data_IF_802733200387
#
_entry.id   IF_802733200387
#
_cell.length_a   1.000
_cell.length_b   1.000
_cell.length_c   1.000
_cell.angle_alpha   90.00
_cell.angle_beta   90.00
_cell.angle_gamma   90.00
#
_symmetry.space_group_name_H-M   'P 1'
#
loop_
_entity.id
_entity.type
_entity.pdbx_description
1 polymer ?
#
# COMPACT_ATOMS: atom_id res chain seq x y z
N UNK A 1 45.70 -15.94 51.10
CA UNK A 1 45.35 -15.17 50.99
C UNK A 1 45.60 -14.77 49.57
N UNK A 2 44.77 -13.57 48.80
CA UNK A 2 43.14 -13.83 48.46
C UNK A 2 43.06 -13.66 46.89
N UNK A 3 41.86 -14.45 46.33
CA UNK A 3 41.36 -14.40 45.19
C UNK A 3 41.04 -12.80 44.76
N UNK A 4 41.69 -12.75 43.13
CA UNK A 4 41.22 -11.43 42.36
C UNK A 4 40.70 -11.85 41.11
N UNK A 5 39.03 -12.06 40.73
CA UNK A 5 38.71 -12.62 39.82
C UNK A 5 38.31 -11.72 38.58
N UNK A 6 38.80 -11.79 37.95
CA UNK A 6 38.29 -11.08 36.42
C UNK A 6 37.26 -11.74 35.86
N UNK A 7 36.40 -11.03 36.33
CA UNK A 7 34.86 -11.20 35.50
C UNK A 7 34.84 -10.14 34.14
N UNK A 8 34.09 -11.21 33.02
CA UNK A 8 33.94 -10.42 31.88
C UNK A 8 32.85 -9.40 32.08
N UNK A 9 33.16 -8.52 30.51
CA UNK A 9 31.76 -8.30 29.97
C UNK A 9 32.21 -7.49 28.60
N UNK A 10 32.60 -8.42 27.61
CA UNK A 10 32.28 -8.05 26.18
C UNK A 10 30.74 -7.62 25.67
N UNK A 11 30.40 -6.20 26.01
CA UNK A 11 29.20 -6.19 25.51
C UNK A 11 29.26 -6.37 23.58
N UNK A 12 28.72 -7.49 23.23
CA UNK A 12 27.88 -7.99 21.91
C UNK A 12 26.97 -7.07 22.07
N UNK A 13 26.78 -5.91 21.22
CA UNK A 13 25.64 -5.33 20.87
C UNK A 13 25.55 -5.98 19.40
N UNK A 14 24.84 -6.78 19.46
CA UNK A 14 24.35 -7.42 18.11
C UNK A 14 22.85 -6.43 18.38
N UNK A 15 22.93 -5.70 17.43
CA UNK A 15 22.30 -4.72 17.37
C UNK A 15 21.72 -5.77 16.17
N UNK A 16 19.95 -5.95 16.60
CA UNK A 16 18.88 -6.72 15.85
C UNK A 16 18.70 -5.91 14.93
N UNK A 17 19.28 -6.08 13.52
CA UNK A 17 18.32 -6.06 12.43
C UNK A 17 16.93 -6.05 12.47
N UNK A 18 16.14 -5.47 12.50
CA UNK A 18 14.67 -5.46 12.50
C UNK A 18 14.80 -5.71 11.26
N UNK A 19 14.41 -6.95 11.03
CA UNK A 19 13.99 -7.04 9.76
C UNK A 19 12.71 -7.34 9.32
N UNK A 20 12.93 -5.75 8.81
CA UNK A 20 11.33 -5.56 7.94
C UNK A 20 10.83 -6.76 7.10
N UNK A 21 9.34 -7.23 7.52
CA UNK A 21 8.92 -7.88 6.80
C UNK A 21 8.93 -7.72 5.28
N UNK A 22 9.01 -7.70 4.32
CA UNK A 22 8.58 -7.64 2.82
C UNK A 22 7.13 -6.99 3.27
N UNK A 23 6.74 -5.86 3.02
CA UNK A 23 5.21 -5.60 3.10
C UNK A 23 5.09 -5.89 1.65
N UNK A 24 3.54 -7.26 2.22
CA UNK A 24 3.50 -7.66 -0.16
C UNK A 24 3.56 -7.08 -0.72
N UNK A 25 4.56 -7.15 -1.75
CA UNK A 25 4.45 -6.52 -2.56
C UNK A 25 2.94 -6.18 -3.82
N UNK A 26 2.26 -4.94 -2.94
CA UNK A 26 0.97 -4.65 -3.52
C UNK A 26 0.99 -4.63 -5.28
N UNK A 27 0.31 -5.34 -5.73
CA UNK A 27 0.52 -4.87 -7.48
C UNK A 27 -0.37 -4.43 -7.48
N UNK A 28 -0.04 -2.64 -8.21
CA UNK A 28 -0.09 -1.82 -8.39
C UNK A 28 -1.20 -1.61 -9.80
N UNK A 29 -2.06 -1.23 -9.78
CA UNK A 29 -2.74 -1.08 -11.27
C UNK A 29 -3.30 -1.93 -11.92
N UNK A 30 -3.88 -1.68 -12.94
CA UNK A 30 -5.17 -2.53 -13.88
C UNK A 30 -4.06 -4.23 -13.69
N UNK A 31 -5.31 -4.90 -13.43
CA UNK A 31 -5.02 -6.57 -13.60
C UNK A 31 -5.87 -7.04 -14.38
N UNK A 32 -5.64 -8.10 -15.54
CA UNK A 32 -6.64 -8.66 -16.46
C UNK A 32 -6.69 -9.98 -15.90
N UNK A 33 -7.64 -10.19 -16.37
CA UNK A 33 -8.35 -11.60 -15.74
C UNK A 33 -8.48 -12.93 -17.02
N UNK A 34 -8.46 -13.91 -16.35
CA UNK A 34 -8.05 -15.10 -17.67
C UNK A 34 -9.07 -15.05 -18.86
N UNK A 35 -9.97 -14.16 -18.79
CA UNK A 35 -10.34 -13.96 -20.21
C UNK A 35 -10.19 -12.82 -21.18
N UNK A 36 -9.15 -12.11 -20.32
CA UNK A 36 -8.44 -10.72 -21.21
C UNK A 36 -9.45 -9.88 -20.58
N UNK A 37 -10.66 -10.03 -19.93
CA UNK A 37 -11.15 -8.51 -19.22
C UNK A 37 -10.06 -7.94 -18.26
N UNK A 38 -10.35 -6.37 -18.37
CA UNK A 38 -10.11 -5.68 -16.95
C UNK A 38 -10.48 -5.34 -15.85
N UNK A 39 -9.63 -5.77 -14.69
CA UNK A 39 -10.40 -6.00 -13.62
C UNK A 39 -10.53 -4.64 -13.14
N UNK A 40 -11.77 -4.27 -12.49
CA UNK A 40 -12.12 -2.54 -11.68
C UNK A 40 -11.01 -2.71 -10.81
N UNK A 41 -11.03 -1.10 -10.15
CA UNK A 41 -9.95 -1.04 -9.08
C UNK A 41 -11.03 -1.45 -7.97
N UNK A 42 -12.18 -1.82 -7.94
CA UNK A 42 -12.79 -2.21 -6.78
C UNK A 42 -12.67 -3.94 -6.56
N UNK A 43 -12.00 -4.75 -7.75
CA UNK A 43 -12.08 -6.00 -8.31
C UNK A 43 -13.16 -6.65 -8.65
N UNK A 44 -13.90 -6.19 -9.48
CA UNK A 44 -15.34 -6.49 -10.04
C UNK A 44 -15.11 -7.12 -11.29
N UNK A 45 -15.23 -8.43 -11.85
CA UNK A 45 -14.82 -8.59 -13.59
C UNK A 45 -15.89 -9.85 -13.44
N UNK A 46 -16.42 -10.29 -14.89
CA UNK A 46 -17.81 -11.00 -15.17
C UNK A 46 -17.16 -12.33 -15.08
N UNK A 47 -17.84 -13.15 -14.19
CA UNK A 47 -17.17 -15.06 -14.46
C UNK A 47 -17.13 -15.29 -16.06
N UNK A 48 -16.80 -16.33 -16.58
CA UNK A 48 -16.68 -16.77 -17.49
C UNK A 48 -17.58 -17.16 -18.39
N UNK A 49 -18.83 -17.63 -17.66
CA UNK A 49 -19.79 -17.96 -18.29
C UNK A 49 -21.34 -17.37 -17.62
N UNK A 50 -20.97 -15.78 -17.57
CA UNK A 50 -21.96 -14.99 -17.08
C UNK A 50 -22.12 -14.58 -18.49
N UNK A 51 -23.34 -14.22 -19.00
CA UNK A 51 -24.28 -14.07 -19.95
C UNK A 51 -24.09 -12.18 -20.56
N UNK A 52 -23.88 -12.08 -19.02
CA UNK A 52 -23.76 -10.50 -19.59
C UNK A 52 -22.35 -9.81 -19.64
N UNK A 53 -21.55 -10.44 -20.26
CA UNK A 53 -20.09 -10.16 -21.20
C UNK A 53 -20.54 -9.71 -22.39
N UNK A 54 -21.60 -10.18 -23.07
CA UNK A 54 -22.17 -10.53 -24.16
C UNK A 54 -21.88 -8.60 -24.48
N UNK A 55 -22.22 -8.18 -23.93
CA UNK A 55 -22.41 -6.61 -23.99
C UNK A 55 -21.29 -5.41 -24.35
N UNK A 56 -20.19 -6.34 -23.94
CA UNK A 56 -18.88 -6.20 -24.77
C UNK A 56 -18.16 -6.13 -25.41
N UNK A 57 -18.85 -7.41 -26.15
CA UNK A 57 -18.95 -8.05 -27.29
C UNK A 57 -18.80 -6.61 -28.58
N UNK A 58 -17.40 -6.41 -29.04
CA UNK A 58 -17.48 -5.47 -30.15
C UNK A 58 -17.54 -4.20 -29.54
N UNK A 59 -17.25 -4.33 -28.27
CA UNK A 59 -16.97 -2.93 -27.59
C UNK A 59 -16.21 -2.80 -26.68
N UNK A 60 -15.42 -1.79 -25.71
CA UNK A 60 -14.74 -2.00 -24.80
C UNK A 60 -15.22 -1.87 -23.55
N UNK A 61 -14.93 -2.67 -22.60
CA UNK A 61 -15.13 -2.41 -20.98
C UNK A 61 -13.99 -1.15 -20.75
N UNK A 62 -15.01 0.10 -20.13
CA UNK A 62 -13.83 1.47 -19.95
C UNK A 62 -13.99 1.22 -18.22
N UNK A 63 -12.90 1.25 -18.01
CA UNK A 63 -12.10 1.02 -16.42
C UNK A 63 -11.02 2.29 -16.55
N UNK A 64 -11.01 3.05 -15.51
CA UNK A 64 -9.99 3.90 -15.01
C UNK A 64 -9.08 3.35 -14.83
N UNK A 65 -7.80 3.71 -15.08
CA UNK A 65 -6.29 2.92 -15.04
C UNK A 65 -5.60 3.44 -13.50
N UNK A 66 -5.74 4.50 -13.21
CA UNK A 66 -5.15 5.44 -12.03
C UNK A 66 -6.45 5.35 -10.89
N UNK A 67 -5.48 4.42 -10.45
CA UNK A 67 -6.06 3.97 -8.61
C UNK A 67 -6.03 4.63 -8.09
N UNK A 68 -6.59 5.23 -6.86
CA UNK A 68 -6.45 5.67 -6.15
C UNK A 68 -5.94 5.56 -4.98
N UNK A 69 -5.91 3.62 -4.83
CA UNK A 69 -5.31 3.52 -3.49
C UNK A 69 -3.91 3.29 -3.73
N UNK A 70 -3.31 3.07 -5.11
CA UNK A 70 -1.95 2.88 -5.28
C UNK A 70 -1.30 4.49 -5.26
N UNK A 71 -2.02 5.22 -5.79
CA UNK A 71 -1.67 6.82 -5.69
C UNK A 71 -1.46 7.08 -4.52
N UNK A 72 -2.62 6.94 -3.69
CA UNK A 72 -2.30 7.56 -2.28
C UNK A 72 -1.15 6.35 -1.61
N UNK A 73 -0.89 4.95 -1.93
CA UNK A 73 0.40 4.54 -1.05
C UNK A 73 1.77 5.30 -1.53
N UNK A 74 1.89 5.70 -2.97
CA UNK A 74 2.76 6.26 -3.52
C UNK A 74 3.06 8.01 -2.66
N UNK A 75 2.55 8.13 -1.63
CA UNK A 75 2.35 9.54 -0.98
C UNK A 75 3.55 9.45 0.11
N UNK A 76 4.74 10.53 0.30
CA UNK A 76 5.37 10.18 1.33
C UNK A 76 4.82 10.84 2.90
N UNK A 77 5.13 9.86 3.69
CA UNK A 77 4.57 10.12 5.37
C UNK A 77 5.07 11.49 5.69
N UNK A 78 4.03 12.27 6.13
CA UNK A 78 4.57 13.64 6.57
C UNK A 78 4.79 13.53 8.05
N UNK A 79 6.16 14.47 8.11
CA UNK A 79 6.73 13.72 9.94
C UNK A 79 6.56 15.16 10.47
N UNK A 80 6.19 15.17 11.41
CA UNK A 80 5.59 17.00 12.36
C UNK A 80 6.01 16.31 13.67
N UNK A 81 6.20 17.18 14.33
CA UNK A 81 6.72 17.72 15.74
C UNK A 81 5.95 17.83 16.71
N UNK A 82 4.70 18.36 16.22
CA UNK A 82 3.62 18.07 17.22
C UNK A 82 2.50 17.73 18.01
N UNK A 83 1.86 16.84 18.67
CA UNK A 83 1.59 16.06 19.27
C UNK A 83 0.05 15.75 18.34
N UNK A 84 -0.66 16.47 17.94
CA UNK A 84 -1.99 16.93 17.38
C UNK A 84 -2.02 17.90 15.85
N UNK A 85 -2.24 17.01 14.91
CA UNK A 85 -2.69 17.61 13.93
C UNK A 85 -4.16 17.80 13.19
N UNK A 86 -4.05 18.54 11.95
CA UNK A 86 -5.26 19.23 11.68
C UNK A 86 -4.75 19.10 9.66
N UNK A 87 -5.18 18.45 8.69
CA UNK A 87 -5.81 18.13 7.79
C UNK A 87 -6.62 18.69 7.15
N UNK A 88 -6.47 19.68 5.98
CA UNK A 88 -7.08 20.60 5.59
C UNK A 88 -7.47 20.02 3.53
N UNK A 89 -6.58 19.39 3.51
CA UNK A 89 -6.40 18.64 2.38
C UNK A 89 -6.00 19.58 1.08
N UNK A 90 -5.67 20.76 1.61
CA UNK A 90 -4.75 21.63 0.70
C UNK A 90 -6.04 22.81 0.07
N UNK A 91 -5.45 24.13 0.12
CA UNK A 91 -6.09 25.01 -0.64
C UNK A 91 -6.97 26.01 0.32
N UNK A 92 -7.80 25.48 1.68
CA UNK A 92 -8.05 26.08 2.79
C UNK A 92 -10.05 26.71 2.25
N UNK A 93 -10.84 25.98 1.10
CA UNK A 93 -11.27 26.20 0.74
C UNK A 93 -11.92 24.94 -0.76
N UNK A 94 -11.64 24.62 -1.55
CA UNK A 94 -12.10 23.76 -2.37
C UNK A 94 -11.86 22.20 -1.42
N UNK A 95 -11.16 22.03 -0.54
CA UNK A 95 -10.98 20.66 0.06
C UNK A 95 -11.57 20.39 0.62
N UNK A 96 -11.60 18.89 0.99
CA UNK A 96 -12.80 18.60 2.35
C UNK A 96 -12.49 19.29 3.58
N UNK A 97 -13.59 19.02 4.70
CA UNK A 97 -13.90 19.73 6.22
C UNK A 97 -12.81 19.50 6.93
N UNK A 98 -12.11 20.63 7.44
CA UNK A 98 -11.10 20.40 8.30
C UNK A 98 -11.62 19.21 10.21
#
# INVERSE_FOLDING_TARGET
MAAAVTFLRLLSRSGAVTRSLPGGARCFGVRTSPTGEKVTHTGQVYDDKDYRKVRFVGRQKEVNENFAIDLIAEQPVSQVGSRVISCDGGGGGPGPPQ
#
